data_IF_010718264473
#
_entry.id   IF_010718264473
#
_cell.length_a   1.000
_cell.length_b   1.000
_cell.length_c   1.000
_cell.angle_alpha   90.00
_cell.angle_beta   90.00
_cell.angle_gamma   90.00
#
_symmetry.space_group_name_H-M   'P 1'
#
loop_
_entity.id
_entity.type
_entity.pdbx_description
1 polymer ?
#
# COMPACT_ATOMS: atom_id res chain seq x y z
N UNK A 1 1.38 -8.39 -27.36
CA UNK A 1 2.90 -9.10 -26.65
C UNK A 1 3.90 -8.31 -26.21
N UNK A 2 3.59 -8.59 -25.02
CA UNK A 2 4.69 -8.15 -24.29
C UNK A 2 6.40 -8.78 -24.21
N UNK A 3 7.34 -7.65 -24.87
CA UNK A 3 8.84 -7.94 -24.95
C UNK A 3 9.51 -8.83 -24.21
N UNK A 4 10.18 -10.30 -24.16
CA UNK A 4 10.81 -11.13 -23.77
C UNK A 4 11.27 -10.70 -22.89
N UNK A 5 11.73 -9.07 -22.22
CA UNK A 5 12.44 -8.39 -21.27
C UNK A 5 11.43 -8.44 -20.34
N UNK A 6 10.41 -8.13 -20.41
CA UNK A 6 9.19 -7.88 -19.18
C UNK A 6 8.80 -9.08 -18.56
N UNK A 7 8.86 -10.65 -19.09
CA UNK A 7 8.63 -11.74 -18.18
C UNK A 7 9.56 -12.06 -17.34
N UNK A 8 10.85 -11.00 -17.58
CA UNK A 8 12.03 -11.32 -16.84
C UNK A 8 11.86 -10.46 -15.07
N UNK A 9 11.55 -9.40 -15.48
CA UNK A 9 11.50 -8.55 -14.01
C UNK A 9 10.50 -8.53 -13.63
N UNK A 10 9.41 -9.93 -13.20
CA UNK A 10 8.59 -10.04 -12.49
C UNK A 10 8.14 -9.24 -11.04
N UNK A 11 8.95 -8.29 -10.42
CA UNK A 11 8.92 -7.81 -9.53
C UNK A 11 8.68 -6.15 -9.99
N UNK A 12 9.22 -5.82 -11.50
CA UNK A 12 8.87 -4.87 -12.11
C UNK A 12 10.21 -3.64 -11.50
N UNK A 13 11.29 -4.27 -11.17
CA UNK A 13 11.98 -3.07 -10.35
C UNK A 13 12.44 -1.86 -11.70
N UNK A 14 12.17 -2.19 -12.60
CA UNK A 14 12.76 -1.23 -13.46
C UNK A 14 11.63 0.13 -13.88
N UNK A 15 10.54 -0.31 -12.77
CA UNK A 15 9.81 1.10 -13.01
C UNK A 15 9.74 2.32 -12.48
N UNK A 16 10.57 1.75 -11.25
CA UNK A 16 11.04 3.74 -10.64
C UNK A 16 12.65 3.19 -10.00
N UNK A 17 13.31 2.55 -10.89
CA UNK A 17 14.66 2.51 -10.80
C UNK A 17 14.86 4.32 -11.46
N UNK A 18 14.81 4.48 -12.12
CA UNK A 18 15.25 6.13 -12.76
C UNK A 18 14.54 7.04 -11.72
N UNK A 19 13.16 6.97 -11.24
CA UNK A 19 13.22 8.17 -10.33
C UNK A 19 13.61 7.85 -9.02
N UNK A 20 14.06 6.85 -8.70
CA UNK A 20 14.68 6.59 -7.25
C UNK A 20 16.14 7.17 -7.79
N UNK A 21 17.17 6.88 -8.58
CA UNK A 21 18.25 7.51 -9.06
C UNK A 21 18.51 9.12 -8.99
N UNK A 22 17.45 9.36 -9.22
CA UNK A 22 16.85 10.63 -8.96
C UNK A 22 16.45 11.68 -7.84
N UNK A 23 16.62 10.81 -7.02
CA UNK A 23 16.34 11.25 -5.47
C UNK A 23 17.11 11.87 -4.97
N UNK A 24 17.16 12.84 -4.24
CA UNK A 24 18.81 13.45 -3.65
C UNK A 24 18.43 12.54 -2.35
N UNK A 25 20.00 12.47 -1.04
CA UNK A 25 19.62 11.70 -0.19
C UNK A 25 18.95 12.86 0.81
N UNK A 26 18.04 12.03 1.39
CA UNK A 26 17.90 13.04 2.65
C UNK A 26 18.46 14.14 3.50
N UNK A 27 17.63 15.02 3.74
CA UNK A 27 18.78 16.21 4.37
C UNK A 27 18.63 15.47 5.51
N UNK A 28 19.23 16.04 6.84
CA UNK A 28 19.40 15.96 8.39
C UNK A 28 18.06 16.02 8.86
N UNK A 29 17.02 17.04 8.35
CA UNK A 29 15.49 17.39 8.82
C UNK A 29 14.63 17.01 7.58
N UNK A 30 14.41 16.70 6.97
CA UNK A 30 13.55 15.80 5.81
C UNK A 30 13.27 14.50 6.28
N UNK A 31 11.70 14.45 6.67
CA UNK A 31 10.93 14.03 7.16
C UNK A 31 10.19 12.70 5.78
N UNK A 32 10.87 12.34 5.31
CA UNK A 32 10.77 11.60 4.04
C UNK A 32 9.58 10.05 4.34
N UNK A 33 8.37 10.45 3.49
CA UNK A 33 7.55 9.10 3.52
C UNK A 33 7.67 8.49 2.26
N UNK A 34 7.43 7.13 2.28
CA UNK A 34 7.15 6.18 1.62
C UNK A 34 6.11 5.54 1.28
N UNK A 35 4.85 5.74 0.21
CA UNK A 35 3.58 5.22 0.09
C UNK A 35 3.75 3.88 -0.51
N UNK A 36 4.14 2.30 -0.32
CA UNK A 36 4.36 1.36 -0.84
C UNK A 36 2.77 0.54 -1.26
N UNK A 37 2.48 0.21 -2.27
CA UNK A 37 1.31 -0.82 -2.60
C UNK A 37 1.15 -0.98 -3.77
N UNK A 38 0.00 -1.32 -4.25
CA UNK A 38 -0.31 -1.44 -5.75
C UNK A 38 -1.26 -0.31 -6.47
N UNK A 39 -2.14 -0.43 -7.26
CA UNK A 39 -2.74 0.49 -7.93
C UNK A 39 -3.93 1.18 -7.28
N UNK A 40 -4.13 0.76 -6.07
CA UNK A 40 -4.88 1.80 -5.25
C UNK A 40 -3.83 3.19 -4.58
N UNK A 41 -2.84 2.96 -4.26
CA UNK A 41 -1.62 3.71 -4.17
C UNK A 41 -0.70 4.39 -5.54
N UNK A 42 -0.92 3.50 -6.29
CA UNK A 42 -0.25 4.10 -7.93
C UNK A 42 -1.43 5.18 -7.95
N UNK A 43 -2.35 4.75 -8.35
CA UNK A 43 -3.37 6.08 -8.64
C UNK A 43 -4.01 7.20 -7.95
N UNK A 44 -3.74 6.93 -6.07
CA UNK A 44 -3.09 8.00 -5.91
C UNK A 44 -2.53 9.52 -6.40
N UNK A 45 -1.18 9.44 -7.00
CA UNK A 45 -0.98 10.47 -7.69
C UNK A 45 -1.13 10.53 -8.61
N UNK A 46 -2.17 9.89 -9.31
CA UNK A 46 -2.50 10.06 -10.78
C UNK A 46 -3.59 11.04 -10.95
N UNK A 47 -4.39 10.88 -9.23
CA UNK A 47 -5.88 10.89 -9.14
C UNK A 47 -6.11 12.50 -8.61
N UNK A 48 -4.91 12.55 -7.42
CA UNK A 48 -4.71 13.20 -6.68
C UNK A 48 -3.67 13.52 -6.12
N UNK A 49 -2.68 14.46 -7.60
CA UNK A 49 -1.03 15.19 -7.51
C UNK A 49 -0.96 15.74 -6.27
N UNK A 50 -1.74 17.08 -6.04
CA UNK A 50 -1.57 17.74 -4.86
C UNK A 50 -0.96 16.98 -3.36
N UNK A 51 -1.47 15.65 -3.73
CA UNK A 51 -1.47 15.29 -1.75
C UNK A 51 0.31 14.94 -1.36
N UNK A 52 0.62 14.59 -2.92
CA UNK A 52 2.02 14.22 -3.01
C UNK A 52 2.93 15.58 -3.32
N UNK A 53 2.72 16.50 -3.71
CA UNK A 53 3.48 17.76 -4.35
C UNK A 53 4.02 18.87 -3.24
N UNK A 54 4.58 19.44 -3.27
CA UNK A 54 5.81 20.12 -1.83
C UNK A 54 5.19 19.08 -0.54
N UNK A 55 5.22 17.88 -0.70
CA UNK A 55 5.61 17.20 0.44
C UNK A 55 6.74 16.07 0.22
N UNK A 56 7.64 15.73 1.05
CA UNK A 56 8.72 14.52 1.22
C UNK A 56 7.90 13.19 0.73
N UNK A 57 7.00 12.99 0.55
CA UNK A 57 6.14 12.10 0.08
C UNK A 57 6.41 11.49 -1.19
N UNK A 58 6.56 10.10 -1.10
CA UNK A 58 7.08 9.54 -2.19
C UNK A 58 6.27 8.41 -2.76
N UNK A 59 5.45 8.36 -3.79
CA UNK A 59 4.63 7.35 -4.14
C UNK A 59 5.34 6.05 -4.88
N UNK A 60 4.92 4.74 -4.30
CA UNK A 60 6.12 3.46 -5.11
C UNK A 60 4.42 2.81 -5.29
N UNK A 61 3.42 3.04 -5.45
CA UNK A 61 2.43 1.99 -6.24
C UNK A 61 2.66 1.41 -7.53
N UNK A 62 2.11 0.40 -7.42
CA UNK A 62 2.49 -0.92 -8.45
C UNK A 62 1.14 -1.43 -9.08
N UNK A 63 0.37 -1.07 -10.21
CA UNK A 63 -0.96 -1.66 -10.62
C UNK A 63 -0.86 -3.18 -10.81
N UNK A 64 -1.93 -3.71 -10.30
CA UNK A 64 -1.60 -5.56 -9.77
C UNK A 64 -0.89 -6.20 -9.71
N UNK A 65 0.24 -5.55 -8.47
CA UNK A 65 0.71 -6.06 -7.69
C UNK A 65 0.27 -6.33 -6.51
N UNK A 66 1.16 -8.15 -6.01
CA UNK A 66 0.70 -8.55 -4.75
C UNK A 66 1.63 -8.16 -4.18
N UNK A 67 1.22 -9.00 -2.91
CA UNK A 67 2.18 -8.66 -1.72
C UNK A 67 3.86 -9.27 -1.90
N UNK A 68 3.91 -10.61 -2.66
CA UNK A 68 5.73 -11.14 -3.04
C UNK A 68 6.11 -10.24 -4.03
N UNK A 69 5.76 -9.45 -4.93
CA UNK A 69 6.34 -8.44 -5.39
C UNK A 69 6.80 -7.30 -5.31
N UNK A 70 5.58 -6.63 -4.07
CA UNK A 70 5.90 -5.95 -3.27
C UNK A 70 7.05 -5.84 -2.02
N UNK A 71 7.23 -7.40 -1.62
CA UNK A 71 8.09 -7.38 -0.87
C UNK A 71 9.33 -8.04 -1.27
N UNK A 72 9.81 -8.48 -2.26
CA UNK A 72 11.17 -8.50 -3.39
C UNK A 72 11.76 -6.62 -4.16
N UNK A 73 10.66 -5.87 -4.10
CA UNK A 73 11.24 -4.56 -4.62
C UNK A 73 11.35 -3.61 -3.25
N UNK A 74 10.64 -3.67 -2.27
CA UNK A 74 10.55 -3.11 -0.81
C UNK A 74 12.31 -2.65 -0.41
N UNK A 75 13.02 -3.41 -1.03
CA UNK A 75 14.62 -3.27 -0.80
C UNK A 75 14.85 -1.51 -1.71
N UNK A 76 14.70 -1.74 -2.49
CA UNK A 76 14.58 -0.45 -4.01
C UNK A 76 13.93 0.53 -3.71
N UNK A 77 12.86 0.25 -3.45
CA UNK A 77 11.80 1.39 -3.26
C UNK A 77 11.20 2.16 -2.32
N UNK A 78 11.72 1.48 -1.24
CA UNK A 78 11.44 1.63 0.84
C UNK A 78 12.85 2.08 1.15
N UNK A 79 13.91 0.84 1.52
CA UNK A 79 14.94 0.50 2.20
C UNK A 79 16.04 1.55 1.50
N UNK A 80 16.00 1.71 0.20
CA UNK A 80 17.25 2.56 -0.23
C UNK A 80 16.90 3.98 -0.51
N UNK A 81 15.78 4.32 -0.46
CA UNK A 81 14.93 6.10 -0.67
C UNK A 81 15.52 6.55 1.33
N UNK A 82 15.82 5.56 1.84
CA UNK A 82 15.79 6.17 3.35
C UNK A 82 14.89 7.14 3.83
N UNK A 83 13.26 6.33 3.96
CA UNK A 83 12.36 7.21 4.57
C UNK A 83 12.68 6.94 6.01
N UNK A 84 11.94 8.31 6.92
CA UNK A 84 11.86 8.32 7.95
C UNK A 84 10.01 7.17 8.00
N UNK A 85 9.06 7.38 7.53
CA UNK A 85 8.14 6.31 7.43
C UNK A 85 7.93 5.51 6.24
N UNK A 86 7.42 4.62 6.35
CA UNK A 86 6.73 3.59 5.24
C UNK A 86 5.01 3.88 5.34
N UNK A 87 4.20 3.70 4.68
CA UNK A 87 3.07 3.29 4.35
C UNK A 87 2.69 2.17 3.11
N UNK A 88 2.04 0.95 4.13
CA UNK A 88 2.01 -0.21 3.50
C UNK A 88 0.39 -0.23 3.13
N UNK A 89 -0.05 -0.38 1.97
CA UNK A 89 -1.70 -0.64 2.36
C UNK A 89 -1.41 -1.87 0.36
N UNK A 90 -1.52 -2.91 1.14
CA UNK A 90 -1.49 -4.37 0.10
C UNK A 90 -2.18 -5.36 0.51
N UNK A 91 -2.16 -6.44 -0.22
CA UNK A 91 -2.98 -7.17 -0.49
C UNK A 91 -4.41 -8.05 -0.89
N UNK A 92 -5.25 -6.82 -1.76
CA UNK A 92 -6.30 -6.54 -2.86
C UNK A 92 -6.36 -7.81 -4.24
N UNK A 93 -5.19 -7.28 -4.46
CA UNK A 93 -4.78 -7.96 -5.73
C UNK A 93 -3.80 -9.83 -5.65
N UNK A 94 -3.45 -10.01 -4.11
CA UNK A 94 -3.41 -11.23 -3.69
C UNK A 94 -4.60 -11.90 -3.69
N UNK A 95 -5.03 -11.49 -2.85
CA UNK A 95 -6.78 -11.67 -2.71
C UNK A 95 -7.48 -12.27 -4.23
N UNK A 96 -7.75 -11.47 -5.18
CA UNK A 96 -7.84 -11.14 -6.48
C UNK A 96 -6.64 -12.52 -7.15
N UNK A 97 -6.00 -13.13 -6.86
CA UNK A 97 -5.30 -14.62 -7.18
C UNK A 97 -4.23 -13.84 -8.42
N UNK A 98 -4.11 -12.28 -8.59
CA UNK A 98 -3.02 -12.19 -10.05
C UNK A 98 -1.58 -12.45 -9.89
N UNK A 99 -1.21 -12.93 -8.82
CA UNK A 99 0.17 -13.62 -9.09
C UNK A 99 -0.09 -15.57 -8.97
N UNK A 100 -1.58 -15.89 -9.03
CA UNK A 100 -1.85 -17.39 -9.01
C UNK A 100 -2.47 -17.67 -7.13
N UNK A 101 -2.94 -18.28 -7.07
CA UNK A 101 -3.22 -18.53 -5.59
C UNK A 101 -2.27 -18.91 -4.48
N UNK A 102 -3.43 -18.18 -3.42
CA UNK A 102 -2.20 -17.54 -2.59
C UNK A 102 -3.28 -17.38 -1.08
N UNK A 103 -2.80 -18.29 -0.35
CA UNK A 103 -3.30 -17.76 0.86
C UNK A 103 -3.59 -16.93 2.19
N UNK A 104 -4.09 -16.54 3.00
CA UNK A 104 -4.03 -15.59 4.32
C UNK A 104 -2.37 -15.67 5.11
N UNK A 105 -2.17 -16.53 5.19
CA UNK A 105 -0.86 -17.07 5.65
C UNK A 105 0.32 -16.02 4.87
N UNK A 106 -0.11 -16.47 3.79
CA UNK A 106 1.30 -16.19 2.52
C UNK A 106 1.20 -14.37 2.44
N UNK A 107 -0.07 -13.94 2.64
CA UNK A 107 -0.17 -12.29 2.60
C UNK A 107 0.26 -11.81 3.43
N UNK A 108 -0.02 -12.60 4.13
CA UNK A 108 0.52 -11.58 6.47
C UNK A 108 1.79 -12.19 6.34
N UNK A 109 2.28 -12.89 5.75
CA UNK A 109 4.06 -13.48 5.75
C UNK A 109 4.88 -12.03 5.09
N UNK A 110 4.36 -12.20 3.66
CA UNK A 110 4.89 -10.50 3.23
C UNK A 110 4.09 -9.95 3.81
N UNK A 111 3.49 -9.21 4.43
CA UNK A 111 3.24 -7.89 4.70
C UNK A 111 4.54 -7.66 5.97
N UNK A 112 4.35 -8.95 6.79
CA UNK A 112 5.35 -8.61 8.14
C UNK A 112 6.43 -8.80 7.82
N UNK A 113 7.23 -9.48 6.76
CA UNK A 113 8.44 -9.08 6.20
C UNK A 113 9.06 -8.24 5.93
N UNK A 114 7.88 -7.35 4.84
CA UNK A 114 8.32 -5.81 4.63
C UNK A 114 8.63 -5.11 6.20
N UNK A 115 7.61 -5.16 7.15
CA UNK A 115 7.71 -4.60 8.13
C UNK A 115 8.74 -4.82 9.13
N UNK A 116 9.09 -6.16 9.08
CA UNK A 116 10.69 -6.55 9.82
C UNK A 116 11.88 -5.86 8.87
N UNK A 117 11.80 -6.14 7.70
CA UNK A 117 12.42 -5.24 7.14
C UNK A 117 12.96 -3.89 7.31
N UNK A 118 11.71 -3.34 7.43
CA UNK A 118 11.60 -1.60 8.14
C UNK A 118 12.05 -1.17 9.21
N UNK A 119 11.94 -2.36 10.17
CA UNK A 119 12.08 -2.33 11.54
C UNK A 119 13.73 -2.12 11.14
N UNK A 120 14.10 -3.56 10.89
CA UNK A 120 15.97 -3.91 11.03
C UNK A 120 16.37 -2.40 9.85
N UNK A 121 15.83 -1.18 9.50
CA UNK A 121 16.57 -0.58 8.38
C UNK A 121 16.08 1.10 9.33
N UNK A 122 15.56 1.32 10.66
CA UNK A 122 15.27 2.02 11.53
C UNK A 122 13.97 2.71 10.60
N UNK A 123 12.88 2.37 9.77
CA UNK A 123 12.22 2.81 9.35
C UNK A 123 10.90 2.74 9.92
N UNK A 124 9.94 3.79 10.65
CA UNK A 124 8.89 3.20 11.06
C UNK A 124 7.54 3.26 10.40
N UNK A 125 6.78 2.22 10.70
CA UNK A 125 6.02 1.69 9.70
C UNK A 125 4.21 1.79 10.39
N UNK A 126 3.69 1.89 9.07
CA UNK A 126 2.46 2.58 8.92
C UNK A 126 1.53 1.43 8.15
N UNK A 127 0.59 0.63 9.26
CA UNK A 127 0.03 -0.52 7.68
C UNK A 127 -1.60 0.29 7.97
N UNK A 128 -1.77 -0.03 6.78
CA UNK A 128 -3.39 -0.26 6.52
C UNK A 128 -4.78 -1.18 6.29
N UNK A 129 -5.49 -1.24 6.50
CA UNK A 129 -6.30 -1.87 6.29
C UNK A 129 -6.78 -2.18 4.80
N UNK A 130 -6.98 -3.43 4.21
CA UNK A 130 -7.42 -3.32 2.94
C UNK A 130 -8.53 -2.75 2.69
N UNK A 131 -8.94 -2.32 1.48
CA UNK A 131 -10.15 -1.83 1.15
C UNK A 131 -11.31 -2.94 0.86
N UNK A 132 -12.59 -2.26 1.01
CA UNK A 132 -13.42 -2.96 0.93
C UNK A 132 -13.81 -3.30 -0.84
N UNK A 133 -14.23 -4.64 -0.97
CA UNK A 133 -14.49 -5.46 -2.62
C UNK A 133 -15.72 -5.67 -2.75
N UNK A 134 -16.52 -6.08 -3.31
CA UNK A 134 -17.62 -7.10 -3.38
C UNK A 134 -17.05 -8.09 -4.43
N UNK A 135 -16.57 -7.57 -6.08
CA UNK A 135 -15.99 -8.88 -6.48
C UNK A 135 -14.77 -7.92 -7.49
N UNK A 136 -13.78 -8.21 -8.25
CA UNK A 136 -12.98 -7.88 -8.93
C UNK A 136 -13.69 -8.52 -10.26
N UNK A 137 -13.61 -7.03 -11.29
CA UNK A 137 -14.13 -7.10 -12.06
C UNK A 137 -13.51 -7.70 -14.05
N UNK A 138 -12.36 -7.91 -13.40
CA UNK A 138 -10.68 -8.28 -14.11
C UNK A 138 -10.70 -9.90 -13.56
N UNK A 139 -11.10 -10.02 -12.66
CA UNK A 139 -10.82 -11.68 -12.01
C UNK A 139 -12.37 -11.61 -11.00
N UNK A 140 -13.62 -12.14 -11.83
CA UNK A 140 -15.01 -12.43 -10.97
C UNK A 140 -15.08 -13.47 -10.31
N UNK A 141 -15.74 -13.62 -9.39
CA UNK A 141 -16.03 -14.77 -8.83
C UNK A 141 -15.02 -15.04 -7.76
N UNK A 142 -14.53 -13.96 -7.12
CA UNK A 142 -13.46 -14.16 -5.89
C UNK A 142 -13.84 -14.48 -4.65
N UNK A 143 -14.90 -14.15 -4.30
CA UNK A 143 -15.12 -13.71 -3.00
C UNK A 143 -14.80 -13.67 -1.82
N UNK A 144 -14.36 -12.07 -2.25
CA UNK A 144 -13.63 -11.30 -1.53
C UNK A 144 -13.34 -10.44 -0.25
N UNK A 145 -15.26 -10.60 0.23
CA UNK A 145 -15.72 -10.08 1.39
C UNK A 145 -14.59 -10.80 2.66
N UNK A 146 -15.16 -11.58 3.06
CA UNK A 146 -14.11 -12.27 4.10
C UNK A 146 -12.78 -12.42 4.30
N UNK A 147 -12.47 -12.85 2.43
CA UNK A 147 -10.90 -12.96 2.83
C UNK A 147 -10.36 -11.60 3.47
N UNK A 148 -11.32 -10.41 2.64
CA UNK A 148 -10.48 -8.95 3.32
C UNK A 148 -10.64 -8.71 4.81
N UNK A 149 -11.96 -9.05 5.32
CA UNK A 149 -12.26 -8.64 6.83
C UNK A 149 -11.01 -9.47 7.29
N UNK A 150 -10.53 -10.96 7.09
CA UNK A 150 -10.10 -12.08 7.73
C UNK A 150 -8.52 -10.92 7.70
N UNK A 151 -8.05 -10.75 6.65
CA UNK A 151 -6.80 -9.91 6.55
C UNK A 151 -6.61 -8.79 7.30
N UNK A 152 -7.84 -7.77 7.20
CA UNK A 152 -7.60 -6.63 8.06
C UNK A 152 -7.70 -6.62 9.41
N UNK A 153 -8.40 -8.18 10.23
CA UNK A 153 -8.16 -8.70 11.14
C UNK A 153 -6.52 -9.07 12.08
N UNK A 154 -5.95 -9.73 10.77
CA UNK A 154 -4.74 -9.93 11.18
C UNK A 154 -3.74 -8.80 11.00
N UNK A 155 -3.64 -8.17 10.13
CA UNK A 155 -3.04 -7.03 10.06
C UNK A 155 -3.31 -6.37 11.34
N UNK A 156 -4.47 -5.77 11.91
CA UNK A 156 -4.92 -5.22 13.55
C UNK A 156 -4.32 -5.38 14.37
N UNK A 157 -4.44 -7.24 14.26
CA UNK A 157 -3.80 -7.74 15.93
C UNK A 157 -2.51 -7.36 15.44
N UNK A 158 -1.77 -7.87 14.29
CA UNK A 158 -0.32 -7.58 14.58
C UNK A 158 0.12 -6.09 14.84
N UNK A 159 -0.58 -4.81 14.18
CA UNK A 159 -0.25 -3.74 14.28
C UNK A 159 -0.25 -3.19 16.07
N UNK A 160 -1.32 -4.10 16.64
CA UNK A 160 -1.29 -3.92 18.05
C UNK A 160 -0.46 -4.52 18.83
N UNK A 161 -0.10 -5.54 18.84
CA UNK A 161 0.86 -6.74 19.92
C UNK A 161 2.41 -6.18 18.92
N UNK A 162 2.75 -5.19 18.35
CA UNK A 162 3.78 -4.56 18.14
C UNK A 162 4.29 -2.92 18.37
N UNK A 163 3.45 -2.26 18.58
CA UNK A 163 3.14 -0.50 19.01
C UNK A 163 3.40 -0.35 17.49
N UNK A 164 2.66 -0.74 16.04
CA UNK A 164 2.62 -0.12 14.91
C UNK A 164 1.45 0.85 14.26
N UNK A 165 1.37 1.77 13.95
CA UNK A 165 -0.01 2.69 13.86
C UNK A 165 -1.10 1.39 12.74
N UNK A 166 -1.96 1.84 12.84
CA UNK A 166 -2.67 1.35 12.23
C UNK A 166 -4.07 2.21 11.39
N UNK A 167 -4.09 2.41 9.95
CA UNK A 167 -4.98 3.11 9.70
C UNK A 167 -6.43 2.50 8.60
N UNK A 168 -7.51 2.49 9.38
CA UNK A 168 -8.17 1.71 9.28
C UNK A 168 -9.46 2.75 8.29
N UNK A 169 -8.82 2.51 7.34
CA UNK A 169 -9.31 2.78 5.78
C UNK A 169 -11.03 1.47 5.21
N UNK A 170 -10.96 0.95 5.87
CA UNK A 170 -12.17 0.40 5.69
C UNK A 170 -13.05 0.23 5.93
N UNK A 171 -13.21 0.60 7.24
CA UNK A 171 -14.51 1.01 8.44
C UNK A 171 -15.12 2.09 7.60
N UNK A 172 -14.18 2.99 7.07
CA UNK A 172 -14.70 4.76 6.54
C UNK A 172 -15.35 4.69 5.34
N UNK A 173 -15.12 3.56 4.45
CA UNK A 173 -15.03 3.67 3.28
C UNK A 173 -16.08 2.30 2.42
N UNK A 174 -16.73 1.23 3.81
CA UNK A 174 -17.25 0.40 3.28
C UNK A 174 -19.14 0.59 3.13
N UNK A 175 -19.63 0.39 2.47
CA UNK A 175 -20.96 0.45 2.34
C UNK A 175 -21.97 -1.02 3.04
N UNK A 176 -23.41 -1.10 3.05
CA UNK A 176 -24.03 -2.21 3.53
C UNK A 176 -24.13 -2.87 2.89
N UNK A 177 -23.35 -3.33 1.91
CA UNK A 177 -23.03 -4.46 0.96
C UNK A 177 -21.83 -4.72 1.69
N UNK A 178 -20.98 -4.19 2.42
CA UNK A 178 -19.48 -5.32 3.27
C UNK A 178 -18.40 -4.24 1.63
N UNK A 179 -19.40 -3.69 0.12
CA UNK A 179 -18.09 -3.17 -0.65
C UNK A 179 -17.80 -1.95 -0.19
N UNK A 180 -17.18 -1.10 -1.72
CA UNK A 180 -16.30 -0.32 -1.34
C UNK A 180 -17.83 1.02 -2.12
N UNK A 181 -17.92 2.20 -1.08
CA UNK A 181 -19.33 3.21 -1.33
C UNK A 181 -19.10 3.45 -2.81
N UNK A 182 -20.10 3.39 -3.57
CA UNK A 182 -19.95 3.70 -4.94
C UNK A 182 -19.50 5.46 -5.28
N UNK A 183 -20.47 6.05 -4.50
CA UNK A 183 -19.75 7.91 -4.49
C UNK A 183 -18.53 7.75 -4.18
N UNK A 184 -17.37 6.80 -3.95
CA UNK A 184 -15.56 6.74 -3.46
C UNK A 184 -15.42 5.91 -4.90
N UNK A 185 -15.66 4.63 -5.33
CA UNK A 185 -15.27 3.91 -6.58
C UNK A 185 -16.39 3.75 -7.69
N UNK A 186 -15.42 4.06 -8.67
CA UNK A 186 -16.86 3.70 -10.32
C UNK A 186 -17.04 2.43 -10.77
N UNK A 187 -15.59 1.76 -10.48
CA UNK A 187 -15.49 -0.17 -10.25
C UNK A 187 -15.32 -1.09 -9.34
N UNK A 188 -15.61 -0.01 -8.02
CA UNK A 188 -16.02 -1.39 -6.94
C UNK A 188 -14.70 -1.52 -5.93
N UNK A 189 -13.44 -0.81 -6.68
CA UNK A 189 -12.26 -1.41 -5.94
C UNK A 189 -11.41 -0.03 -6.07
N UNK A 190 -11.17 0.52 -7.50
CA UNK A 190 -10.47 1.65 -6.82
C UNK A 190 -10.77 2.77 -6.86
N UNK A 191 -10.34 3.75 -5.83
CA UNK A 191 -10.81 4.64 -5.33
C UNK A 191 -10.73 5.81 -6.59
N UNK A 192 -12.06 6.57 -6.51
CA UNK A 192 -12.25 7.77 -7.20
C UNK A 192 -11.48 9.02 -6.58
N UNK A 193 -11.79 10.01 -7.04
CA UNK A 193 -11.52 11.87 -6.54
C UNK A 193 -11.78 12.09 -5.35
N UNK A 194 -13.21 11.39 -4.79
CA UNK A 194 -14.13 11.43 -2.81
C UNK A 194 -13.33 10.47 -2.53
N UNK A 195 -12.93 9.04 -3.25
CA UNK A 195 -12.19 7.88 -2.09
C UNK A 195 -10.94 8.53 -1.80
N UNK A 196 -10.04 8.91 -2.53
CA UNK A 196 -8.94 9.33 -2.08
C UNK A 196 -8.92 11.06 -1.17
N UNK A 197 -9.95 11.76 -1.02
CA UNK A 197 -10.35 12.75 -0.83
C UNK A 197 -10.74 11.88 1.53
N UNK A 198 -11.01 11.06 1.38
CA UNK A 198 -11.06 10.31 2.34
C UNK A 198 -10.34 9.77 3.06
N UNK A 199 -9.61 9.02 2.40
CA UNK A 199 -8.22 8.50 3.11
C UNK A 199 -7.17 9.50 3.35
N UNK A 200 -6.73 10.54 2.22
CA UNK A 200 -5.76 11.57 3.05
C UNK A 200 -5.91 11.90 4.34
N UNK A 201 -7.68 12.80 5.24
CA UNK A 201 -6.81 13.10 6.56
C UNK A 201 -6.18 12.19 7.58
N UNK A 202 -6.91 10.79 6.87
CA UNK A 202 -6.39 9.95 7.88
C UNK A 202 -4.82 9.18 7.86
N UNK A 203 -4.18 8.65 6.72
CA UNK A 203 -3.36 9.22 5.98
C UNK A 203 -2.06 10.36 6.96
N UNK A 204 -2.66 11.54 6.69
CA UNK A 204 -1.83 12.39 7.24
C UNK A 204 -1.71 12.70 9.17
N UNK A 205 -3.12 12.19 9.97
CA UNK A 205 -2.98 12.31 10.60
C UNK A 205 -2.03 10.72 11.38
N UNK A 206 -1.83 9.76 10.63
CA UNK A 206 -1.27 9.06 10.91
C UNK A 206 0.20 8.94 11.07
N UNK A 207 0.49 9.98 9.57
CA UNK A 207 2.30 10.36 9.80
C UNK A 207 2.32 11.44 10.48
N UNK A 208 1.40 12.23 11.06
CA UNK A 208 2.07 13.46 11.70
C UNK A 208 2.20 12.82 13.19
N UNK A 209 1.54 11.72 13.63
CA UNK A 209 1.49 11.28 14.91
C UNK A 209 3.11 10.03 15.18
N UNK A 210 3.33 9.35 13.81
CA UNK A 210 4.54 8.72 13.98
C UNK A 210 5.54 10.10 13.90
N UNK A 211 5.53 10.91 13.31
CA UNK A 211 6.65 11.92 13.19
C UNK A 211 6.71 12.86 14.50
N UNK A 212 6.19 12.82 15.13
CA UNK A 212 5.76 13.32 16.30
C UNK A 212 6.84 12.67 17.84
N UNK A 213 6.48 11.04 17.34
CA UNK A 213 6.83 10.15 18.39
C UNK A 213 8.26 10.20 18.43
N UNK A 214 9.00 10.63 17.30
CA UNK A 214 10.76 10.54 17.29
C UNK A 214 11.35 12.02 17.97
N UNK A 215 10.77 12.29 18.71
CA UNK A 215 11.18 13.30 19.50
C UNK A 215 12.00 12.43 20.54
#
# INVERSE_FOLDING_TARGET
MATKKQAQDWPNLSKYQQENSLLPIPVLEEKRVVFIGDSITEFWKMIDPDYFVNKSYINRGISGQTTPQMLVRFRADVIALQPTVVIILAGINDIAGNTGPSSLEMIRDNIFSMVELATANQIEVILCSVLPAIDFSWKPNQQPIEKIKALNEIIKNYTQSNDIVYIDYYSVMVDAHEGLKKEYSNDGVHPNKMGYQVMRPLAEKAIAFVLKSDK
#
